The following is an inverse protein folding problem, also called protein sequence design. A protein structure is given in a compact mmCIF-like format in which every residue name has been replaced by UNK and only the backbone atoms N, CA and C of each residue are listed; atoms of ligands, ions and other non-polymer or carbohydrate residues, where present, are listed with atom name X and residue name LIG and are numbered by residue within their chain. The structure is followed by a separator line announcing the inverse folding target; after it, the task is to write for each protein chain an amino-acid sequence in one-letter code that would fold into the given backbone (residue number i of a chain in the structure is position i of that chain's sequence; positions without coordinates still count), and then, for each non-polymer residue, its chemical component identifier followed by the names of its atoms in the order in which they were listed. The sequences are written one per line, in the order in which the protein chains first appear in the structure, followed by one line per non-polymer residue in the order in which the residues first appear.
data_IF_683294008980
#
_entry.id   IF_683294008980
#
_cell.length_a   1.000
_cell.length_b   1.000
_cell.length_c   1.000
_cell.angle_alpha   90.00
_cell.angle_beta   90.00
_cell.angle_gamma   90.00
#
_symmetry.space_group_name_H-M   'P 1'
#
loop_
_entity.id
_entity.type
_entity.pdbx_description
1 polymer ?
#
# COMPACT_ATOMS: atom_id res chain seq x y z
N UNK A 1 9.58 -13.36 -21.91
CA UNK A 1 9.68 -12.21 -21.55
C UNK A 1 8.92 -11.23 -22.86
N UNK A 2 7.98 -11.41 -23.05
CA UNK A 2 7.09 -10.47 -23.76
C UNK A 2 6.94 -8.69 -22.77
N UNK A 3 7.90 -7.78 -22.84
CA UNK A 3 7.59 -6.70 -22.69
C UNK A 3 6.34 -6.08 -23.09
N UNK A 4 4.95 -6.24 -21.84
CA UNK A 4 4.09 -5.53 -22.51
C UNK A 4 3.27 -4.24 -22.89
N UNK A 5 2.55 -3.92 -24.12
CA UNK A 5 2.38 -2.53 -24.71
C UNK A 5 1.81 -2.37 -23.93
N UNK A 6 1.59 -0.94 -23.19
CA UNK A 6 0.75 -0.10 -22.89
C UNK A 6 -0.62 -0.16 -23.40
N UNK A 7 -1.54 -0.50 -22.27
CA UNK A 7 -2.72 -0.72 -22.68
C UNK A 7 -3.55 0.17 -23.54
N UNK A 8 -2.76 1.50 -23.40
CA UNK A 8 -3.51 2.89 -24.28
C UNK A 8 -2.92 2.80 -26.03
N UNK A 9 -1.69 1.73 -26.09
CA UNK A 9 -1.03 1.37 -27.19
C UNK A 9 -1.85 0.16 -28.28
N UNK A 10 -2.82 -0.76 -27.49
CA UNK A 10 -3.09 -1.78 -28.16
C UNK A 10 -4.68 -1.73 -28.65
N UNK A 11 -5.13 -1.80 -29.92
CA UNK A 11 -6.01 -1.78 -30.11
C UNK A 11 -7.78 -2.58 -29.55
N UNK A 12 -8.94 -1.99 -29.76
CA UNK A 12 -9.86 -2.73 -29.30
C UNK A 12 -10.29 -4.37 -29.41
N UNK A 13 -9.49 -4.68 -30.56
CA UNK A 13 -9.87 -6.06 -30.77
C UNK A 13 -8.97 -7.23 -30.19
N UNK A 14 -7.40 -6.70 -30.43
CA UNK A 14 -6.62 -7.25 -29.56
C UNK A 14 -6.43 -7.33 -27.66
N UNK A 15 -7.10 -6.23 -27.59
CA UNK A 15 -8.00 -5.79 -26.15
C UNK A 15 -9.06 -7.02 -25.40
N UNK A 16 -9.73 -6.56 -26.34
CA UNK A 16 -11.06 -7.70 -26.42
C UNK A 16 -10.72 -9.30 -26.07
N UNK A 17 -9.47 -9.92 -27.17
CA UNK A 17 -9.15 -11.05 -27.11
C UNK A 17 -7.71 -11.73 -25.78
N UNK A 18 -7.18 -10.99 -25.48
CA UNK A 18 -6.38 -10.75 -24.33
C UNK A 18 -6.81 -11.03 -23.40
N UNK A 19 -7.63 -9.52 -23.14
CA UNK A 19 -8.48 -9.56 -21.82
C UNK A 19 -10.03 -9.85 -21.66
N UNK A 20 -10.35 -10.84 -22.49
CA UNK A 20 -11.37 -11.65 -22.39
C UNK A 20 -11.53 -11.91 -20.73
N UNK A 21 -12.49 -12.37 -20.29
CA UNK A 21 -12.64 -12.63 -18.76
C UNK A 21 -11.95 -14.44 -18.88
N UNK A 22 -12.32 -15.19 -20.44
CA UNK A 22 -11.83 -16.14 -20.58
C UNK A 22 -10.13 -16.18 -20.57
N UNK A 23 -9.50 -15.11 -21.47
CA UNK A 23 -8.04 -15.33 -21.57
C UNK A 23 -7.20 -14.49 -20.04
N UNK A 24 -8.00 -13.99 -19.58
CA UNK A 24 -7.65 -13.27 -17.88
C UNK A 24 -7.14 -14.53 -17.44
N UNK A 25 -8.22 -15.71 -17.33
CA UNK A 25 -8.34 -16.34 -16.67
C UNK A 25 -7.39 -17.74 -17.59
N UNK A 26 -6.94 -18.06 -18.45
CA UNK A 26 -6.36 -18.95 -18.81
C UNK A 26 -4.62 -18.57 -19.21
N UNK A 27 -4.73 -17.01 -18.93
CA UNK A 27 -3.21 -16.47 -19.12
C UNK A 27 -2.57 -16.41 -17.28
N UNK A 28 -3.23 -16.95 -16.33
CA UNK A 28 -3.25 -16.26 -15.34
C UNK A 28 -2.79 -14.95 -14.97
N UNK A 29 -3.14 -14.43 -15.79
CA UNK A 29 -2.54 -12.77 -15.71
C UNK A 29 -3.00 -12.15 -14.33
N UNK A 30 -3.44 -12.87 -13.35
CA UNK A 30 -3.67 -11.60 -12.10
C UNK A 30 -2.80 -12.25 -11.54
N UNK A 31 -1.98 -13.76 -11.40
CA UNK A 31 -0.99 -14.58 -10.72
C UNK A 31 0.20 -13.83 -11.24
N UNK A 32 0.83 -13.73 -12.73
CA UNK A 32 1.75 -12.40 -13.04
C UNK A 32 2.02 -11.50 -11.84
N UNK A 33 0.65 -10.76 -11.47
CA UNK A 33 1.16 -9.78 -10.36
C UNK A 33 1.18 -9.58 -9.35
N UNK A 34 1.20 -11.35 -8.77
CA UNK A 34 1.61 -12.08 -7.18
C UNK A 34 2.90 -12.03 -8.13
N UNK A 35 3.21 -12.39 -8.81
CA UNK A 35 5.43 -13.00 -9.63
C UNK A 35 5.76 -11.69 -9.53
N UNK A 36 5.44 -10.34 -9.43
CA UNK A 36 5.88 -9.33 -8.98
C UNK A 36 6.62 -8.89 -7.59
N UNK A 37 6.14 -10.08 -6.95
CA UNK A 37 6.72 -10.13 -5.32
C UNK A 37 5.97 -9.45 -4.23
N UNK A 38 4.50 -9.10 -4.64
CA UNK A 38 4.04 -8.57 -3.68
C UNK A 38 2.73 -9.76 -3.78
N UNK A 39 2.43 -10.42 -2.15
CA UNK A 39 1.66 -11.30 -2.08
C UNK A 39 0.42 -11.17 -1.92
N UNK A 40 -0.38 -11.50 -2.58
CA UNK A 40 -1.72 -11.61 -1.68
C UNK A 40 -2.07 -11.65 -0.63
N UNK A 41 -2.90 -10.67 -0.06
CA UNK A 41 -2.96 -11.14 1.74
C UNK A 41 -3.72 -12.39 2.02
N UNK A 42 -4.80 -12.84 0.73
CA UNK A 42 -4.95 -14.38 0.57
C UNK A 42 -6.10 -14.39 -1.21
N UNK A 43 -5.17 -14.89 -1.81
CA UNK A 43 -5.84 -15.14 -2.89
C UNK A 43 -6.78 -16.09 -2.67
N UNK A 44 -7.20 -16.89 -2.34
CA UNK A 44 -8.62 -18.27 -2.38
C UNK A 44 -9.70 -17.02 -1.79
N UNK A 45 -9.49 -16.63 -0.65
CA UNK A 45 -10.84 -16.13 -0.29
C UNK A 45 -10.84 -14.50 -1.92
N UNK A 46 -10.27 -14.09 -2.25
CA UNK A 46 -9.85 -12.80 -2.91
C UNK A 46 -10.70 -13.76 -4.39
N UNK A 47 -10.66 -14.73 -4.88
CA UNK A 47 -11.54 -15.49 -6.07
C UNK A 47 -12.34 -16.05 -5.81
N UNK A 48 -12.58 -16.25 -3.94
CA UNK A 48 -14.23 -16.25 -3.51
C UNK A 48 -15.45 -15.60 -3.79
N UNK A 49 -15.15 -14.44 -3.12
CA UNK A 49 -15.64 -12.94 -2.78
C UNK A 49 -16.29 -12.31 -4.20
N UNK A 50 -15.09 -12.19 -4.72
CA UNK A 50 -15.43 -11.04 -6.11
C UNK A 50 -15.35 -11.86 -7.66
N UNK A 51 -16.85 -12.62 -7.61
CA UNK A 51 -16.98 -13.11 -8.65
C UNK A 51 -17.74 -12.55 -9.43
N UNK A 52 -18.32 -10.90 -9.27
CA UNK A 52 -19.49 -10.68 -10.23
C UNK A 52 -18.81 -9.22 -10.22
N UNK A 53 -19.24 -8.71 -11.25
CA UNK A 53 -18.54 -7.11 -11.28
C UNK A 53 -19.34 -5.92 -10.60
N UNK A 54 -20.69 -6.56 -10.32
CA UNK A 54 -21.54 -5.91 -9.16
C UNK A 54 -21.22 -5.80 -7.71
N UNK A 55 -21.10 -6.84 -7.03
CA UNK A 55 -20.07 -7.19 -5.71
C UNK A 55 -18.63 -6.46 -5.85
N UNK A 56 -17.87 -6.14 -7.04
CA UNK A 56 -16.39 -5.85 -7.21
C UNK A 56 -17.18 -4.13 -6.94
N UNK A 57 -17.93 -3.58 -7.67
CA UNK A 57 -18.22 -2.05 -8.07
C UNK A 57 -18.91 -1.69 -6.50
N UNK A 58 -19.72 -2.34 -5.88
CA UNK A 58 -20.55 -2.57 -4.46
C UNK A 58 -18.88 -2.16 -3.59
N UNK A 59 -18.08 -3.32 -3.65
CA UNK A 59 -17.06 -3.06 -2.73
C UNK A 59 -16.00 -1.88 -3.16
N UNK A 60 -16.09 -1.68 -3.98
CA UNK A 60 -14.89 0.28 -4.63
C UNK A 60 -16.16 1.20 -3.57
N UNK A 61 -17.52 0.93 -3.66
CA UNK A 61 -17.92 2.35 -3.35
C UNK A 61 -18.51 2.13 -1.59
N UNK A 62 -18.10 1.20 -1.32
CA UNK A 62 -18.30 0.90 0.33
C UNK A 62 -16.88 1.30 0.76
N UNK A 63 -15.56 0.53 -0.01
CA UNK A 63 -13.89 1.33 0.83
C UNK A 63 -13.94 2.91 0.23
N UNK A 64 -14.68 3.55 -0.41
CA UNK A 64 -14.66 4.71 -0.31
C UNK A 64 -15.59 5.64 0.52
N UNK A 65 -16.39 4.91 1.06
CA UNK A 65 -17.43 5.65 2.42
C UNK A 65 -16.86 5.30 3.35
N UNK A 66 -15.82 4.23 3.76
CA UNK A 66 -15.10 3.95 4.95
C UNK A 66 -14.10 4.58 5.03
N UNK A 67 -13.54 4.76 3.53
CA UNK A 67 -12.44 5.67 3.70
C UNK A 67 -12.53 6.99 4.11
N UNK A 68 -13.82 7.50 3.54
CA UNK A 68 -13.84 8.97 4.23
C UNK A 68 -14.82 9.17 5.70
N UNK A 69 -15.53 7.82 6.08
CA UNK A 69 -16.27 7.63 7.01
C UNK A 69 -14.90 8.05 8.34
N UNK A 70 -14.11 6.41 8.33
CA UNK A 70 -13.71 6.19 9.41
C UNK A 70 -11.90 6.78 9.04
N UNK A 71 -11.80 7.94 8.46
CA UNK A 71 -10.66 8.52 8.31
C UNK A 71 -10.19 8.68 9.67
N UNK A 72 -10.87 9.20 10.81
CA UNK A 72 -10.31 9.81 11.93
C UNK A 72 -9.51 8.66 13.02
N UNK A 73 -10.07 6.96 12.21
CA UNK A 73 -8.85 6.27 12.97
C UNK A 73 -7.60 6.30 12.71
N UNK A 74 -6.51 7.56 11.86
CA UNK A 74 -5.32 8.12 11.66
C UNK A 74 -4.74 8.89 12.83
N UNK A 75 -6.01 9.31 13.41
CA UNK A 75 -5.52 10.10 15.17
C UNK A 75 -5.15 9.19 15.88
N UNK A 76 -5.27 7.95 15.65
CA UNK A 76 -5.50 7.25 17.15
C UNK A 76 -3.80 6.33 16.40
N UNK A 77 -3.73 6.23 15.22
CA UNK A 77 -2.86 5.14 14.83
C UNK A 77 -1.29 5.43 15.69
N UNK A 78 -0.95 6.41 17.06
CA UNK A 78 0.27 6.45 17.48
C UNK A 78 -0.03 5.05 19.15
N UNK A 79 -1.38 4.68 18.86
CA UNK A 79 -1.53 3.51 20.31
C UNK A 79 -0.92 2.51 19.91
N UNK A 80 -0.69 1.42 20.47
CA UNK A 80 0.40 0.38 20.39
C UNK A 80 -0.85 -0.88 20.03
N UNK A 81 -0.39 -1.66 18.56
CA UNK A 81 -1.58 -2.55 18.74
C UNK A 81 -1.70 -3.82 20.10
N UNK A 82 -2.36 -3.44 20.10
CA UNK A 82 -3.75 -4.48 21.04
C UNK A 82 -3.78 -3.77 22.77
N UNK A 83 -3.07 -2.39 22.75
CA UNK A 83 -3.50 -1.68 24.11
C UNK A 83 -4.89 -1.36 24.07
N UNK A 84 -5.52 -1.22 25.40
CA UNK A 84 -6.76 -1.24 25.85
C UNK A 84 -7.36 0.32 24.33
N UNK A 85 -6.49 1.19 24.47
CA UNK A 85 -6.93 2.56 23.67
C UNK A 85 -7.10 1.84 22.05
N UNK A 86 -6.27 1.44 21.68
CA UNK A 86 -6.24 0.63 20.53
C UNK A 86 -7.95 -0.37 20.39
N UNK A 87 -7.82 -1.24 21.29
CA UNK A 87 -8.88 -1.91 20.95
C UNK A 87 -10.09 -1.30 20.75
N UNK A 88 -10.88 -0.34 21.93
CA UNK A 88 -11.76 0.51 22.02
C UNK A 88 -12.24 1.53 20.55
N UNK A 89 -11.05 2.11 19.78
CA UNK A 89 -10.74 2.48 18.61
C UNK A 89 -10.66 1.67 17.72
N UNK A 90 -10.73 0.12 17.52
CA UNK A 90 -10.66 -0.56 16.68
C UNK A 90 -12.35 -0.90 16.49
N UNK A 91 -12.95 -1.16 17.96
CA UNK A 91 -13.98 -1.74 18.20
C UNK A 91 -15.44 -0.77 16.97
N UNK A 92 -14.49 0.87 17.64
CA UNK A 92 -15.42 1.87 17.26
C UNK A 92 -15.55 1.69 15.69
N UNK A 93 -14.65 1.55 15.15
CA UNK A 93 -14.54 1.73 13.82
C UNK A 93 -14.95 0.21 13.37
N UNK A 94 -15.53 -0.60 14.12
CA UNK A 94 -16.11 -2.25 13.37
C UNK A 94 -17.49 -1.67 13.63
N UNK A 95 -18.07 -1.16 14.84
CA UNK A 95 -19.28 -0.72 14.48
C UNK A 95 -20.24 0.33 13.78
N UNK A 96 -18.93 1.38 13.22
CA UNK A 96 -19.44 2.15 12.00
C UNK A 96 -18.92 1.55 10.92
N UNK A 97 -18.20 0.67 10.47
CA UNK A 97 -18.27 0.29 9.39
C UNK A 97 -19.37 -0.65 9.36
N UNK A 98 -19.90 -1.72 9.94
CA UNK A 98 -21.43 -2.57 10.22
C UNK A 98 -22.05 -1.79 9.57
N UNK A 99 -22.22 -0.22 10.28
CA UNK A 99 -23.59 0.63 9.96
C UNK A 99 -23.61 0.85 8.76
N UNK A 100 -22.31 1.49 8.37
CA UNK A 100 -22.24 2.19 6.47
C UNK A 100 -22.60 0.95 5.54
N UNK A 101 -22.23 -0.50 5.90
CA UNK A 101 -22.19 -1.79 5.19
C UNK A 101 -24.17 -2.34 4.94
N UNK A 102 -24.56 -1.92 5.53
CA UNK A 102 -26.49 -1.39 5.70
C UNK A 102 -26.72 -1.06 4.34
N UNK A 103 -26.42 0.33 4.16
CA UNK A 103 -26.39 0.92 2.76
C UNK A 103 -26.24 0.22 1.28
N UNK A 104 -25.33 -0.93 1.49
CA UNK A 104 -24.75 -2.35 0.45
C UNK A 104 -25.47 -3.44 0.75
N UNK A 105 -26.34 -3.95 -0.22
CA UNK A 105 -27.31 -4.80 -0.45
C UNK A 105 -26.30 -5.93 -0.58
N UNK A 106 -25.02 -6.30 -1.22
CA UNK A 106 -24.40 -7.22 -1.85
C UNK A 106 -23.10 -7.20 -0.88
N UNK A 107 -22.85 -6.46 0.21
CA UNK A 107 -22.09 -6.55 1.30
C UNK A 107 -22.34 -7.48 2.51
N UNK A 108 -21.30 -8.50 2.18
CA UNK A 108 -21.73 -9.68 3.30
C UNK A 108 -20.82 -9.24 4.40
N UNK A 109 -21.17 -9.93 5.33
CA UNK A 109 -20.55 -9.59 6.79
C UNK A 109 -18.64 -9.58 6.78
N UNK A 110 -18.50 -10.45 5.66
CA UNK A 110 -16.92 -10.96 5.88
C UNK A 110 -16.55 -9.90 4.78
N UNK A 111 -17.04 -9.65 3.65
CA UNK A 111 -16.26 -8.75 3.12
C UNK A 111 -15.87 -7.33 3.48
N UNK A 112 -17.19 -6.80 4.28
CA UNK A 112 -17.24 -5.35 5.14
C UNK A 112 -16.16 -5.56 6.18
N UNK A 113 -15.67 -6.33 7.01
CA UNK A 113 -14.51 -6.73 7.75
C UNK A 113 -13.65 -6.54 7.44
N UNK A 114 -13.60 -7.29 5.59
CA UNK A 114 -12.04 -7.21 5.16
C UNK A 114 -11.71 -5.66 4.76
N UNK A 115 -12.58 -5.09 3.74
CA UNK A 115 -12.75 -3.32 3.51
C UNK A 115 -12.17 -2.97 4.97
N UNK A 116 -12.55 -2.87 6.12
CA UNK A 116 -12.50 -1.69 6.98
C UNK A 116 -10.51 -2.33 7.19
N UNK A 117 -10.48 -3.89 6.78
CA UNK A 117 -9.11 -4.22 7.34
C UNK A 117 -8.10 -3.87 6.70
N UNK A 118 -8.27 -4.08 5.31
CA UNK A 118 -7.64 -3.60 4.20
C UNK A 118 -7.50 -1.53 4.23
N UNK A 119 -8.43 -0.56 4.59
CA UNK A 119 -8.46 0.46 4.99
C UNK A 119 -7.66 0.74 6.20
N UNK A 120 -7.91 0.24 7.12
CA UNK A 120 -6.87 0.69 8.82
C UNK A 120 -5.86 -0.02 7.78
N UNK A 121 -5.13 -1.00 7.33
CA UNK A 121 -3.75 -1.12 6.74
C UNK A 121 -3.01 -0.37 6.00
N UNK A 122 -4.01 -0.25 4.99
CA UNK A 122 -3.44 0.90 4.26
C UNK A 122 -3.30 2.39 5.16
N UNK A 123 -3.80 2.83 5.88
CA UNK A 123 -3.77 3.94 6.80
C UNK A 123 -2.45 4.14 7.38
N UNK A 124 -2.44 2.85 8.50
CA UNK A 124 -1.32 2.36 9.07
C UNK A 124 -0.24 2.60 8.32
N UNK A 125 -0.13 1.74 7.35
CA UNK A 125 0.84 1.75 6.47
C UNK A 125 2.06 3.36 5.61
N UNK A 126 0.57 3.91 5.35
CA UNK A 126 1.07 5.31 4.57
C UNK A 126 1.45 6.68 6.00
N UNK A 127 1.41 6.35 7.13
CA UNK A 127 1.12 6.22 8.63
C UNK A 127 3.19 6.62 9.30
N UNK A 128 2.97 4.46 9.38
CA UNK A 128 4.12 4.60 10.05
C UNK A 128 5.59 4.45 8.53
N UNK A 129 5.55 3.84 7.42
CA UNK A 129 5.99 3.48 6.39
C UNK A 129 6.69 4.68 5.40
N UNK A 130 5.37 5.81 5.53
CA UNK A 130 5.83 6.35 4.94
C UNK A 130 6.39 7.70 5.15
N UNK A 131 5.13 8.11 6.02
CA UNK A 131 4.95 9.58 6.43
C UNK A 131 6.02 9.94 7.71
N UNK A 132 5.61 8.98 8.85
CA UNK A 132 7.09 8.53 9.68
C UNK A 132 8.77 8.71 9.45
N UNK A 133 8.77 8.14 8.52
CA UNK A 133 9.59 7.81 7.56
C UNK A 133 10.36 8.76 7.22
N UNK A 134 9.71 9.05 6.26
CA UNK A 134 10.68 10.39 4.99
C UNK A 134 11.20 11.45 6.24
N UNK A 135 11.13 11.86 6.99
CA UNK A 135 11.89 13.02 7.58
C UNK A 135 13.11 12.09 8.32
N UNK A 136 12.69 11.05 8.57
CA UNK A 136 14.08 10.16 9.04
C UNK A 136 15.13 10.28 7.96
N UNK A 137 15.08 9.84 7.07
CA UNK A 137 16.03 9.39 5.54
C UNK A 137 16.20 10.81 4.87
N UNK A 138 15.16 11.55 5.19
CA UNK A 138 15.89 12.97 4.71
C UNK A 138 16.89 13.69 5.92
N UNK A 139 17.00 13.74 7.17
CA UNK A 139 17.74 13.63 8.22
C UNK A 139 19.22 12.72 7.87
N UNK A 140 18.73 11.65 7.93
CA UNK A 140 20.14 10.89 7.79
C UNK A 140 20.99 11.33 6.22
N UNK A 141 20.12 11.35 5.20
CA UNK A 141 21.00 11.76 3.68
C UNK A 141 21.55 12.96 4.30
N UNK A 142 21.07 13.58 4.64
CA UNK A 142 21.62 15.59 4.93
C UNK A 142 22.78 15.21 5.39
N UNK A 143 23.13 14.39 7.10
CA UNK A 143 23.87 14.21 7.72
C UNK A 143 25.06 13.40 6.44
N UNK A 144 24.81 12.48 6.00
CA UNK A 144 26.01 11.50 5.30
C UNK A 144 26.49 13.16 3.86
N UNK A 145 25.80 14.06 3.24
CA UNK A 145 26.13 14.55 2.28
C UNK A 145 26.62 15.93 2.47
N UNK A 146 26.35 16.48 4.54
CA UNK A 146 27.31 17.40 4.45
C UNK A 146 27.88 17.49 5.64
N UNK A 147 27.94 16.46 6.34
CA UNK A 147 29.13 15.86 7.23
C UNK A 147 30.20 14.94 6.91
N UNK A 148 29.87 14.09 5.98
CA UNK A 148 30.60 12.95 5.72
C UNK A 148 30.62 11.98 6.40
N UNK A 149 29.32 11.94 7.01
CA UNK A 149 29.61 10.66 8.09
C UNK A 149 28.74 9.03 7.28
N UNK A 150 29.07 8.19 8.18
CA UNK A 150 28.80 6.76 7.82
C UNK A 150 27.02 7.11 8.74
N UNK A 151 26.42 6.26 7.81
CA UNK A 151 24.78 5.74 8.24
C UNK A 151 24.53 5.37 9.47
N UNK A 152 25.71 4.84 9.93
CA UNK A 152 25.82 4.49 11.63
C UNK A 152 25.96 5.71 12.33
N UNK A 153 26.81 5.71 11.78
CA UNK A 153 27.30 7.39 12.72
C UNK A 153 26.10 8.46 12.40
N UNK A 154 25.55 8.75 11.35
CA UNK A 154 24.16 9.65 11.53
C UNK A 154 22.97 9.31 12.04
N UNK A 155 22.78 7.44 12.45
CA UNK A 155 21.79 7.21 13.22
C UNK A 155 21.93 7.64 14.80
N UNK A 156 23.87 7.13 15.35
CA UNK A 156 24.17 7.75 16.65
C UNK A 156 23.45 9.27 17.48
N UNK A 157 23.49 10.19 16.31
CA UNK A 157 23.65 11.35 16.33
C UNK A 157 22.36 11.64 16.35
N UNK A 158 21.58 10.94 15.73
CA UNK A 158 20.00 11.45 15.67
C UNK A 158 19.54 10.78 16.89
N UNK A 159 19.94 9.67 17.39
CA UNK A 159 19.71 9.33 18.59
C UNK A 159 19.70 9.99 19.72
N UNK A 160 21.37 10.71 19.64
CA UNK A 160 21.45 11.52 21.21
C UNK A 160 20.66 12.95 21.10
N UNK A 161 20.68 13.45 19.89
CA UNK A 161 19.78 14.62 19.36
C UNK A 161 17.93 13.85 19.96
N UNK A 162 18.01 12.95 20.19
CA UNK A 162 16.37 12.87 20.53
C UNK A 162 15.71 13.07 19.46
N UNK A 163 16.13 13.44 18.25
CA UNK A 163 15.13 13.60 17.11
C UNK A 163 14.07 13.21 16.37
N UNK A 164 13.85 11.75 16.88
CA UNK A 164 12.87 10.99 16.14
C UNK A 164 12.55 9.73 17.39
N UNK A 165 12.25 10.13 18.49
CA UNK A 165 11.76 9.40 19.67
C UNK A 165 10.61 7.73 19.45
N UNK A 166 10.09 8.37 17.85
CA UNK A 166 9.20 6.85 17.95
C UNK A 166 9.85 6.07 16.74
N UNK A 167 11.13 6.42 16.14
CA UNK A 167 11.74 5.96 15.53
C UNK A 167 13.05 5.12 16.43
N UNK A 168 13.01 5.61 17.77
CA UNK A 168 14.09 5.04 18.82
C UNK A 168 14.22 3.20 18.75
N UNK A 169 13.10 2.58 18.50
CA UNK A 169 13.15 1.39 18.90
C UNK A 169 14.05 0.90 17.89
N UNK A 170 13.96 0.94 16.76
CA UNK A 170 13.92 0.96 14.74
C UNK A 170 15.46 1.43 14.78
N UNK A 171 15.81 2.41 15.19
CA UNK A 171 17.40 2.81 15.26
C UNK A 171 17.97 2.43 16.06
N UNK A 172 17.67 2.79 17.46
CA UNK A 172 18.25 0.99 18.25
C UNK A 172 18.73 -0.28 17.57
N UNK A 173 17.26 -0.87 16.81
CA UNK A 173 17.74 -2.20 16.26
C UNK A 173 18.74 -2.42 15.37
N UNK A 174 18.76 -1.12 14.79
CA UNK A 174 19.92 -0.97 13.87
C UNK A 174 21.46 -0.74 14.14
N UNK A 175 21.74 -0.04 15.33
CA UNK A 175 22.57 -0.11 16.15
C UNK A 175 23.29 -1.03 16.61
N UNK A 176 22.73 -1.95 17.06
CA UNK A 176 22.84 -3.04 17.85
C UNK A 176 22.81 -4.07 17.08
N UNK A 177 22.25 -4.31 15.52
CA UNK A 177 22.51 -5.49 14.84
C UNK A 177 23.34 -4.58 13.57
N UNK A 178 24.80 -4.30 13.81
CA UNK A 178 25.97 -3.77 13.12
C UNK A 178 26.16 -4.79 12.18
N UNK A 179 25.62 -5.92 12.13
CA UNK A 179 26.38 -6.61 11.41
C UNK A 179 25.54 -7.28 10.39
N UNK A 180 24.11 -6.86 9.97
CA UNK A 180 23.02 -6.74 9.40
C UNK A 180 22.35 -5.84 8.44
N UNK A 181 22.53 -5.87 7.20
CA UNK A 181 21.51 -5.26 6.40
C UNK A 181 20.26 -5.32 6.72
N UNK A 182 19.87 -4.29 7.16
CA UNK A 182 18.45 -3.70 8.26
C UNK A 182 17.18 -3.58 6.96
N UNK A 183 16.05 -3.46 7.42
CA UNK A 183 14.96 -2.97 6.64
C UNK A 183 14.97 -1.54 6.57
N UNK A 184 15.42 -0.55 7.47
CA UNK A 184 15.60 0.68 7.76
C UNK A 184 16.99 1.04 6.33
N UNK A 185 18.03 0.19 6.68
CA UNK A 185 18.88 0.48 5.70
C UNK A 185 18.45 0.31 3.97
N UNK A 186 17.97 -1.35 4.09
CA UNK A 186 17.29 -1.17 2.37
C UNK A 186 16.65 0.21 2.14
N UNK A 187 15.44 0.52 3.19
CA UNK A 187 14.75 1.92 2.62
C UNK A 187 15.18 3.01 1.96
N UNK A 188 16.20 3.34 2.72
CA UNK A 188 16.78 4.12 2.90
C UNK A 188 17.96 4.61 1.59
N UNK A 189 18.54 3.17 1.21
CA UNK A 189 19.42 3.11 -0.06
C UNK A 189 18.41 3.17 -1.32
N UNK A 190 17.22 2.48 -0.89
CA UNK A 190 15.95 2.99 -2.32
C UNK A 190 15.95 3.59 -2.39
N UNK A 191 15.23 4.82 -1.33
CA UNK A 191 15.16 6.20 -1.39
C UNK A 191 16.21 7.39 -1.91
N UNK A 192 17.43 7.12 -1.83
CA UNK A 192 18.12 7.95 -2.00
C UNK A 192 19.68 7.13 -3.46
N UNK A 193 19.05 6.32 -4.02
CA UNK A 193 19.85 5.59 -5.24
C UNK A 193 20.14 6.68 -6.33
N UNK A 194 19.01 7.51 -6.72
CA UNK A 194 19.13 8.27 -7.47
C UNK A 194 19.17 9.67 -7.40
N UNK A 195 20.12 10.34 -6.05
CA UNK A 195 20.29 11.52 -5.07
C UNK A 195 21.70 11.45 -5.19
N UNK A 196 21.95 12.76 -5.77
CA UNK A 196 23.85 13.01 -5.78
C UNK A 196 24.04 13.65 -4.57
N UNK A 197 25.54 13.63 -4.11
CA UNK A 197 25.44 14.12 -2.90
C UNK A 197 25.76 15.65 -2.44
N UNK A 198 25.90 16.18 -4.34
CA UNK A 198 25.83 17.66 -4.81
C UNK A 198 24.61 18.48 -4.88
N UNK A 199 23.54 17.19 -4.57
CA UNK A 199 21.92 18.16 -4.76
C UNK A 199 21.66 18.67 -4.05
N UNK A 200 21.05 19.92 -3.95
CA UNK A 200 20.45 21.03 -2.83
C UNK A 200 19.78 20.20 -2.14
N UNK A 201 19.91 20.84 -0.95
CA UNK A 201 19.11 20.26 0.52
C UNK A 201 17.79 20.33 -0.11
N UNK A 202 16.95 21.09 -0.26
CA UNK A 202 15.21 21.56 -0.58
C UNK A 202 15.09 20.55 -1.70
N UNK A 203 16.35 20.26 -2.70
CA UNK A 203 15.95 19.57 -3.75
C UNK A 203 15.53 17.88 -3.55
N UNK A 204 16.61 17.54 -2.51
CA UNK A 204 17.08 16.29 -1.82
C UNK A 204 15.91 16.22 -1.04
N UNK A 205 15.12 17.09 -0.35
CA UNK A 205 13.96 16.77 0.37
C UNK A 205 13.16 16.79 -0.30
N UNK A 206 12.61 16.93 -1.91
CA UNK A 206 11.41 16.86 -2.47
C UNK A 206 12.17 15.25 -2.71
N UNK A 207 13.03 15.35 -3.81
CA UNK A 207 13.23 13.65 -4.49
C UNK A 207 13.01 12.62 -3.31
N UNK A 208 13.42 12.45 -1.73
CA UNK A 208 13.30 11.57 -0.83
C UNK A 208 11.82 11.15 -1.21
N UNK A 209 11.01 12.23 -0.75
CA UNK A 209 9.41 12.26 -0.31
C UNK A 209 9.00 11.76 -1.10
N UNK A 210 9.22 12.13 -2.79
CA UNK A 210 8.90 11.43 -3.84
C UNK A 210 9.12 9.98 -3.73
N UNK A 211 10.10 9.49 -3.79
CA UNK A 211 10.61 8.15 -3.36
C UNK A 211 10.53 7.28 -2.49
N UNK A 212 9.99 7.73 -1.29
CA UNK A 212 9.20 7.23 -0.23
C UNK A 212 7.88 7.03 -0.60
N UNK A 213 7.15 7.73 -1.18
CA UNK A 213 5.71 7.71 -1.80
C UNK A 213 5.71 6.71 -2.90
N UNK A 214 6.51 6.58 -3.77
CA UNK A 214 6.46 6.00 -5.23
C UNK A 214 7.53 4.11 -4.92
N UNK A 215 8.57 4.30 -4.50
CA UNK A 215 9.65 3.11 -4.73
C UNK A 215 9.35 2.14 -3.34
N UNK A 216 8.55 2.59 -2.11
CA UNK A 216 8.46 1.68 -1.44
C UNK A 216 6.83 0.93 -1.27
N UNK A 217 7.36 -0.20 -1.18
CA UNK A 217 6.66 -1.04 -1.83
C UNK A 217 5.29 -1.26 -0.82
N UNK A 218 3.86 -0.95 -1.04
CA UNK A 218 2.79 -0.46 -0.28
C UNK A 218 2.21 -2.23 -1.07
N UNK A 219 2.18 -3.28 0.13
CA UNK A 219 1.47 -4.33 -0.32
C UNK A 219 0.02 -4.17 -0.71
N UNK A 220 -0.35 -4.60 -2.55
CA UNK A 220 -2.05 -4.02 -2.79
C UNK A 220 -2.78 -4.96 -1.92
N UNK A 221 -3.49 -3.86 -1.91
CA UNK A 221 -5.10 -4.40 -1.18
C UNK A 221 -6.07 -4.71 -2.56
N UNK A 222 -7.15 -5.64 -1.87
CA UNK A 222 -7.86 -5.97 -2.95
C UNK A 222 -8.54 -4.55 -3.61
N UNK A 223 -8.77 -3.46 -2.80
CA UNK A 223 -9.16 -2.13 -3.81
C UNK A 223 -8.58 -1.77 -4.93
N UNK A 224 -7.18 -2.06 -4.84
CA UNK A 224 -6.42 -1.47 -6.07
C UNK A 224 -6.62 -2.34 -7.16
N UNK A 225 -6.46 -3.85 -7.08
CA UNK A 225 -6.76 -4.98 -7.70
C UNK A 225 -8.37 -4.93 -8.59
N UNK A 226 -9.52 -5.07 -7.67
CA UNK A 226 -10.72 -4.51 -8.01
C UNK A 226 -11.21 -3.24 -8.87
N UNK A 227 -10.51 -2.22 -8.59
CA UNK A 227 -10.46 -0.93 -9.13
C UNK A 227 -9.84 -1.43 -11.02
N UNK A 228 -8.48 -1.72 -10.90
CA UNK A 228 -7.86 -1.81 -12.29
C UNK A 228 -8.83 -3.10 -13.20
N UNK A 229 -9.61 -4.13 -12.21
CA UNK A 229 -10.26 -4.83 -13.20
C UNK A 229 -11.36 -4.35 -13.58
N UNK A 230 -12.16 -3.21 -12.93
CA UNK A 230 -13.32 -3.03 -13.34
C UNK A 230 -12.96 -1.70 -14.44
N UNK A 231 -11.65 -1.28 -14.10
CA UNK A 231 -10.86 -0.23 -15.38
C UNK A 231 -11.04 -1.35 -16.51
N UNK A 232 -9.87 -2.30 -16.51
CA UNK A 232 -10.51 -2.87 -17.85
C UNK A 232 -11.71 -3.58 -18.63
N UNK A 233 -12.28 -3.88 -17.51
CA UNK A 233 -13.94 -4.68 -18.15
C UNK A 233 -14.78 -3.47 -18.83
N UNK A 234 -14.43 -2.03 -18.05
CA UNK A 234 -15.28 -0.73 -18.73
C UNK A 234 -14.09 -0.44 -20.13
N UNK A 235 -13.13 -0.72 -20.48
CA UNK A 235 -12.14 -0.21 -21.36
C UNK A 235 -12.51 -0.93 -22.85
N UNK A 236 -12.95 -2.79 -22.59
CA UNK A 236 -13.42 -3.37 -23.68
C UNK A 236 -14.98 -4.06 -23.44
N UNK A 237 -15.25 -2.83 -22.77
CA UNK A 237 -17.45 -3.09 -22.75
C UNK A 237 -17.35 -4.26 -22.59
N UNK A 238 -17.18 -4.87 -21.64
CA UNK A 238 -17.98 -5.92 -20.81
C UNK A 238 -19.23 -5.39 -20.11
N UNK A 239 -20.35 -6.07 -20.89
CA UNK A 239 -21.34 -5.83 -19.68
C UNK A 239 -21.10 -6.65 -18.03
N UNK A 240 -20.73 -5.25 -17.30
CA UNK A 240 -21.43 -5.22 -16.10
C UNK A 240 -22.02 -5.85 -15.05
N UNK A 241 -23.22 -6.37 -15.96
CA UNK A 241 -24.50 -7.52 -15.47
C UNK A 241 -24.06 -8.72 -15.75
N UNK A 242 -23.00 -9.12 -16.69
CA UNK A 242 -22.27 -10.46 -16.61
C UNK A 242 -21.55 -11.07 -15.50
N UNK A 243 -22.30 -12.18 -14.88
CA UNK A 243 -21.28 -12.90 -13.67
C UNK A 243 -19.76 -12.71 -13.88
N UNK A 244 -19.10 -12.50 -13.30
CA UNK A 244 -17.65 -12.59 -13.09
C UNK A 244 -17.34 -13.86 -13.37
N UNK A 245 -16.59 -14.63 -14.84
CA UNK A 245 -16.50 -15.95 -14.62
C UNK A 245 -15.68 -16.43 -13.60
N UNK A 246 -15.94 -17.49 -12.84
CA UNK A 246 -15.38 -17.56 -11.48
C UNK A 246 -13.56 -17.83 -11.84
N UNK A 247 -13.11 -17.69 -11.26
CA UNK A 247 -11.56 -17.57 -10.90
C UNK A 247 -10.97 -18.86 -10.46
#
# INVERSE_FOLDING_TARGET
MAQGVPMDELDDMTLRKEYSPEALEETYYFSDYDHDGTRYLDWEKYCSWFTTYETDEEYLKYFEEISKKIKWIKRYMEFERGSPEWIEVEARGFRQAVEIALDFPHMSFDLALTVRSDHIFNTRFDHFDREEIDPLLFEIWKRLTKRKITFRQALEQIQQENMFPRQEKCIQFVLDNSSIYTRLQSTFDTCVEDISDETPEDEGRRLITMAVWSKLHKEKTWNEYIMRKIEIAKHIGLDLQATCIRI
#
